data_IF_331811071906
#
_entry.id   IF_331811071906
#
_cell.length_a   1.000
_cell.length_b   1.000
_cell.length_c   1.000
_cell.angle_alpha   90.00
_cell.angle_beta   90.00
_cell.angle_gamma   90.00
#
_symmetry.space_group_name_H-M   'P 1'
#
loop_
_entity.id
_entity.type
_entity.pdbx_description
1 polymer ?
#
# COMPACT_ATOMS: atom_id res chain seq x y z
N UNK A 1 -6.91 35.26 13.86
CA UNK A 1 -7.72 35.92 15.56
C UNK A 1 -8.73 36.95 15.52
N UNK A 2 -9.85 37.19 15.46
CA UNK A 2 -10.97 38.21 14.61
C UNK A 2 -11.90 38.23 16.64
N UNK A 3 -12.03 39.50 16.58
CA UNK A 3 -12.51 40.13 18.07
C UNK A 3 -14.24 39.60 17.98
N UNK A 4 -14.88 39.56 19.16
CA UNK A 4 -16.06 38.97 19.16
C UNK A 4 -16.99 39.04 18.57
N UNK A 5 -16.84 40.92 17.68
CA UNK A 5 -17.61 41.75 16.86
C UNK A 5 -17.41 40.93 15.28
N UNK A 6 -15.94 41.06 15.21
CA UNK A 6 -15.75 40.45 13.83
C UNK A 6 -16.35 39.28 13.70
N UNK A 7 -16.23 37.84 14.86
CA UNK A 7 -16.71 37.16 14.63
C UNK A 7 -18.13 36.60 14.54
N UNK A 8 -18.98 37.14 15.05
CA UNK A 8 -20.56 37.72 14.60
C UNK A 8 -20.50 38.26 13.95
N UNK A 9 -20.28 39.19 12.70
CA UNK A 9 -20.57 39.55 11.30
C UNK A 9 -19.85 38.31 10.50
N UNK A 10 -18.89 37.38 10.53
CA UNK A 10 -18.79 36.44 9.91
C UNK A 10 -19.53 35.44 9.86
N UNK A 11 -20.37 35.07 11.00
CA UNK A 11 -21.46 34.13 11.46
C UNK A 11 -22.99 34.59 10.39
N UNK A 12 -22.82 35.78 10.66
CA UNK A 12 -24.21 36.66 9.83
C UNK A 12 -23.64 36.83 8.51
N UNK A 13 -22.79 36.92 8.33
CA UNK A 13 -22.36 36.43 6.31
C UNK A 13 -22.12 35.07 5.53
N UNK A 14 -22.54 34.69 6.96
CA UNK A 14 -22.66 32.71 6.97
C UNK A 14 -23.84 32.10 6.80
N UNK A 15 -25.03 32.90 7.41
CA UNK A 15 -26.16 33.03 7.61
C UNK A 15 -26.69 33.66 6.49
N UNK A 16 -26.37 34.40 5.69
CA UNK A 16 -26.87 35.26 4.45
C UNK A 16 -26.35 34.15 3.02
N UNK A 17 -25.14 33.70 3.04
CA UNK A 17 -23.87 33.11 1.77
C UNK A 17 -25.77 31.97 1.42
N UNK A 18 -26.39 31.46 1.97
CA UNK A 18 -27.30 30.63 0.80
C UNK A 18 -28.84 31.40 0.67
N UNK A 19 -28.75 32.78 1.08
CA UNK A 19 -29.93 33.46 0.80
C UNK A 19 -31.05 33.03 1.73
N UNK A 20 -30.52 32.51 3.12
CA UNK A 20 -31.52 32.78 4.16
C UNK A 20 -32.86 33.77 4.21
N UNK A 21 -34.27 33.01 4.32
CA UNK A 21 -35.17 33.86 4.08
C UNK A 21 -35.60 34.37 5.62
N UNK A 22 -35.11 33.24 6.73
CA UNK A 22 -35.18 33.41 7.51
C UNK A 22 -34.27 33.28 8.54
N UNK A 23 -33.88 34.25 9.31
CA UNK A 23 -32.39 34.33 10.46
C UNK A 23 -33.15 33.77 11.36
N UNK A 24 -32.49 33.11 12.23
CA UNK A 24 -32.32 33.26 13.70
C UNK A 24 -31.24 33.27 14.39
N UNK A 25 -31.49 34.19 15.01
CA UNK A 25 -30.16 34.62 16.01
C UNK A 25 -30.56 34.52 17.88
N UNK A 26 -29.73 33.69 18.25
CA UNK A 26 -29.73 33.65 19.76
C UNK A 26 -28.99 34.43 20.10
N UNK A 27 -29.33 35.58 21.28
CA UNK A 27 -28.40 36.39 21.88
C UNK A 27 -27.63 36.93 20.89
N UNK A 28 -27.79 37.74 19.88
CA UNK A 28 -25.96 38.13 19.06
C UNK A 28 -25.86 39.41 19.09
N UNK A 29 -25.92 39.95 20.61
CA UNK A 29 -25.29 41.16 21.28
C UNK A 29 -24.65 40.63 22.79
N UNK A 30 -25.15 39.50 23.26
CA UNK A 30 -24.36 39.30 24.89
C UNK A 30 -22.98 38.99 24.71
N UNK A 31 -22.34 38.75 23.64
CA UNK A 31 -20.77 38.81 23.67
C UNK A 31 -20.31 40.35 23.17
N UNK A 32 -20.91 41.25 23.25
CA UNK A 32 -20.27 41.88 22.21
C UNK A 32 -20.34 43.41 23.25
N UNK A 33 -19.40 44.54 22.90
CA UNK A 33 -19.96 45.83 23.35
C UNK A 33 -21.05 46.59 22.84
N UNK A 34 -21.30 47.62 23.80
CA UNK A 34 -22.32 48.46 23.05
C UNK A 34 -22.38 49.09 21.72
N UNK A 35 -21.22 49.89 20.90
CA UNK A 35 -21.10 49.70 19.92
C UNK A 35 -20.98 48.52 19.00
N UNK A 36 -20.27 47.79 19.19
CA UNK A 36 -20.36 46.46 17.92
C UNK A 36 -21.91 46.02 18.35
N UNK A 37 -22.56 45.87 19.27
CA UNK A 37 -23.92 45.32 19.26
C UNK A 37 -24.75 46.37 18.38
N UNK A 38 -24.78 47.66 18.86
CA UNK A 38 -25.08 48.19 18.09
C UNK A 38 -25.59 47.89 16.53
N UNK A 39 -23.91 48.05 15.66
CA UNK A 39 -24.13 47.87 14.86
C UNK A 39 -24.21 46.29 14.30
N UNK A 40 -23.90 45.49 15.12
CA UNK A 40 -25.07 43.98 14.71
C UNK A 40 -26.54 43.74 14.48
N UNK A 41 -26.91 44.83 15.57
CA UNK A 41 -28.69 45.16 15.45
C UNK A 41 -28.70 46.36 14.22
N UNK A 42 -28.13 47.02 13.45
CA UNK A 42 -28.25 47.58 12.33
C UNK A 42 -28.45 46.62 11.28
N UNK A 43 -27.15 45.99 10.98
CA UNK A 43 -27.48 45.12 9.99
C UNK A 43 -28.57 43.58 9.83
N UNK A 44 -29.04 43.67 11.13
CA UNK A 44 -30.23 42.70 11.05
C UNK A 44 -31.69 43.90 11.01
N UNK A 45 -31.87 44.64 10.90
CA UNK A 45 -32.39 45.48 10.68
C UNK A 45 -32.80 46.05 9.10
N UNK A 46 -31.36 46.34 8.48
CA UNK A 46 -31.17 46.02 7.52
C UNK A 46 -31.44 45.56 6.40
N UNK A 47 -31.24 43.96 6.75
CA UNK A 47 -31.62 42.59 6.48
C UNK A 47 -33.30 42.57 6.53
N UNK A 48 -33.98 43.10 7.69
CA UNK A 48 -35.24 42.80 7.30
C UNK A 48 -35.85 43.86 6.82
N UNK A 49 -35.34 45.32 6.26
CA UNK A 49 -35.77 45.56 5.31
C UNK A 49 -36.14 45.32 3.88
N UNK A 50 -34.37 44.59 3.40
CA UNK A 50 -34.73 43.65 2.22
C UNK A 50 -35.32 42.65 2.19
N UNK A 51 -36.22 42.22 2.95
CA UNK A 51 -37.27 41.39 3.23
C UNK A 51 -37.13 39.89 4.01
N UNK A 52 -36.00 39.84 4.67
CA UNK A 52 -35.72 38.53 5.35
C UNK A 52 -36.33 38.57 6.92
N UNK A 53 -36.92 37.70 7.18
CA UNK A 53 -37.47 37.05 8.60
C UNK A 53 -36.34 36.88 9.51
N UNK A 54 -36.82 37.47 10.67
CA UNK A 54 -35.53 37.66 11.70
C UNK A 54 -36.28 37.38 13.16
N UNK A 55 -35.98 36.04 13.65
CA UNK A 55 -36.18 35.55 15.15
C UNK A 55 -35.21 35.98 15.82
N UNK A 56 -35.03 36.77 17.12
CA UNK A 56 -34.27 37.04 17.87
C UNK A 56 -34.36 36.76 18.85
N UNK A 57 -33.82 35.94 19.88
CA UNK A 57 -33.71 35.22 21.20
C UNK A 57 -33.05 36.43 22.23
N UNK A 58 -33.47 37.31 22.79
CA UNK A 58 -33.09 37.92 23.88
C UNK A 58 -33.25 38.41 25.56
N UNK A 59 -32.54 38.23 26.35
CA UNK A 59 -33.00 38.65 27.77
C UNK A 59 -32.86 39.70 27.74
N UNK A 60 -32.53 41.60 26.36
CA UNK A 60 -32.44 42.63 27.07
C UNK A 60 -33.45 42.89 26.53
N UNK A 61 -34.08 43.65 27.28
CA UNK A 61 -35.52 44.63 27.23
C UNK A 61 -34.82 45.73 25.91
N UNK A 62 -33.87 46.33 26.15
CA UNK A 62 -33.15 47.52 24.90
C UNK A 62 -33.12 46.92 23.77
N UNK A 63 -32.93 45.52 23.48
CA UNK A 63 -32.29 44.63 22.19
C UNK A 63 -33.88 44.34 21.99
N UNK A 64 -34.62 44.00 22.06
CA UNK A 64 -35.99 43.39 22.21
C UNK A 64 -37.05 44.66 21.57
N UNK A 65 -36.52 45.93 21.62
CA UNK A 65 -37.04 46.96 21.42
C UNK A 65 -36.94 47.68 20.01
N UNK A 66 -35.52 46.51 19.29
CA UNK A 66 -35.36 46.78 17.85
C UNK A 66 -36.80 46.22 17.41
N UNK A 67 -37.42 44.97 17.83
CA UNK A 67 -38.09 44.02 16.92
C UNK A 67 -39.53 44.72 16.95
N UNK A 68 -40.26 44.15 15.88
CA UNK A 68 -41.29 44.45 15.38
C UNK A 68 -42.54 44.10 16.29
N UNK A 69 -42.23 43.27 16.46
CA UNK A 69 -43.12 41.98 17.30
C UNK A 69 -42.15 41.55 18.09
N UNK A 70 -42.92 41.55 19.51
CA UNK A 70 -42.03 40.62 21.02
C UNK A 70 -43.09 39.69 21.48
N UNK A 71 -42.66 38.58 21.44
CA UNK A 71 -43.18 37.53 21.97
C UNK A 71 -42.33 36.93 23.42
N UNK A 72 -42.61 36.92 24.47
CA UNK A 72 -42.39 36.68 25.96
C UNK A 72 -42.55 35.81 26.35
N UNK A 73 -41.68 34.87 26.63
CA UNK A 73 -41.96 33.19 27.25
C UNK A 73 -41.33 33.17 28.49
N UNK A 74 -42.12 32.30 29.66
CA UNK A 74 -41.76 32.12 30.95
C UNK A 74 -42.38 30.65 30.92
N UNK A 75 -41.73 30.15 31.50
CA UNK A 75 -41.56 28.29 32.00
C UNK A 75 -42.08 27.31 30.87
N UNK A 76 -41.81 27.65 29.56
CA UNK A 76 -42.14 27.13 28.59
C UNK A 76 -43.36 27.51 27.71
N UNK A 77 -44.24 28.50 28.18
CA UNK A 77 -45.50 28.84 27.36
C UNK A 77 -44.75 30.41 27.19
N UNK A 78 -45.89 31.04 26.29
CA UNK A 78 -45.89 31.81 25.73
C UNK A 78 -46.72 32.73 26.58
N UNK A 79 -46.56 33.85 27.33
CA UNK A 79 -47.17 34.56 28.34
C UNK A 79 -47.94 36.61 28.03
N UNK A 80 -46.89 36.83 26.81
CA UNK A 80 -46.85 38.15 26.49
C UNK A 80 -46.55 38.07 24.47
N UNK A 81 -47.58 38.11 23.83
CA UNK A 81 -47.26 38.76 22.26
C UNK A 81 -48.02 40.18 21.72
N UNK A 82 -46.99 40.69 21.94
CA UNK A 82 -47.30 42.60 21.28
C UNK A 82 -46.40 42.86 19.60
N UNK A 83 -47.07 43.35 19.02
CA UNK A 83 -46.96 43.69 17.87
C UNK A 83 -46.98 45.50 17.46
N UNK A 84 -45.74 45.49 16.98
CA UNK A 84 -46.12 47.11 16.80
C UNK A 84 -46.35 47.68 15.71
N UNK A 85 -46.16 47.16 14.52
CA UNK A 85 -46.89 47.58 13.14
C UNK A 85 -47.04 46.30 12.48
N UNK A 86 -48.60 46.67 11.47
CA UNK A 86 -48.80 45.62 10.62
C UNK A 86 -47.68 45.54 9.56
N UNK A 87 -46.42 46.26 9.13
CA UNK A 87 -45.61 45.84 7.90
C UNK A 87 -45.23 44.46 7.74
N UNK A 88 -46.18 43.81 6.36
CA UNK A 88 -45.43 42.73 5.94
C UNK A 88 -44.47 42.82 4.51
N UNK A 89 -43.40 42.54 4.71
CA UNK A 89 -42.73 42.98 3.37
C UNK A 89 -42.63 41.45 2.75
N UNK A 90 -42.87 41.02 1.52
CA UNK A 90 -43.27 39.80 0.71
C UNK A 90 -41.92 40.10 0.12
N UNK A 91 -41.33 39.50 0.06
CA UNK A 91 -39.79 38.65 -0.91
C UNK A 91 -40.57 37.69 -1.85
N UNK A 92 -40.09 37.89 -3.17
CA UNK A 92 -40.22 37.23 -4.26
C UNK A 92 -38.99 36.54 -4.24
N UNK A 93 -40.68 34.81 -4.54
CA UNK A 93 -39.73 33.50 -4.04
C UNK A 93 -38.84 33.05 -5.24
N UNK A 94 -37.52 32.77 -4.73
CA UNK A 94 -36.08 32.64 -5.39
C UNK A 94 -36.32 31.12 -6.25
N UNK A 95 -35.81 31.02 -7.41
CA UNK A 95 -35.94 30.02 -8.30
C UNK A 95 -35.18 29.15 -8.32
N UNK A 96 -36.06 27.63 -7.53
CA UNK A 96 -35.32 26.67 -7.23
C UNK A 96 -34.43 26.39 -8.43
N UNK A 97 -33.00 26.09 -8.25
CA UNK A 97 -31.91 25.43 -9.57
C UNK A 97 -32.17 24.02 -8.90
N UNK A 98 -32.80 23.43 -10.48
CA UNK A 98 -32.36 21.90 -10.26
C UNK A 98 -31.44 21.39 -10.88
N UNK A 99 -29.92 21.54 -10.35
CA UNK A 99 -29.01 20.82 -10.07
C UNK A 99 -28.88 19.63 -10.54
N UNK A 100 -28.55 19.08 -11.44
CA UNK A 100 -28.06 17.75 -12.15
C UNK A 100 -27.26 16.84 -10.64
N UNK A 101 -28.21 15.76 -10.45
CA UNK A 101 -27.44 15.12 -9.64
C UNK A 101 -26.35 14.24 -9.35
N UNK A 102 -25.65 14.16 -10.58
CA UNK A 102 -24.42 13.55 -10.97
C UNK A 102 -23.20 14.61 -10.72
N UNK A 103 -23.25 16.05 -11.06
CA UNK A 103 -22.70 17.04 -11.12
C UNK A 103 -22.83 17.64 -9.63
N UNK A 104 -23.77 17.47 -9.05
CA UNK A 104 -23.72 17.83 -7.11
C UNK A 104 -22.79 16.49 -6.82
N UNK A 105 -23.01 15.31 -6.70
CA UNK A 105 -22.23 14.38 -6.30
C UNK A 105 -20.86 14.74 -6.92
N UNK A 106 -20.37 14.69 -8.12
CA UNK A 106 -19.30 15.11 -8.28
C UNK A 106 -18.61 16.92 -7.85
N UNK A 107 -19.01 17.92 -7.63
CA UNK A 107 -18.69 18.84 -6.77
C UNK A 107 -18.91 18.78 -5.13
N UNK A 108 -20.07 17.84 -4.70
CA UNK A 108 -19.64 17.45 -3.01
C UNK A 108 -18.22 16.84 -2.71
N UNK A 109 -17.68 15.99 -3.59
CA UNK A 109 -16.77 15.16 -3.58
C UNK A 109 -15.46 16.03 -3.61
N UNK A 110 -15.28 16.75 -4.64
CA UNK A 110 -14.50 17.58 -4.78
C UNK A 110 -14.03 18.62 -3.61
N UNK A 111 -15.13 19.36 -2.85
CA UNK A 111 -14.97 20.22 -1.81
C UNK A 111 -15.01 19.34 -0.71
N UNK A 112 -15.16 18.55 -0.36
CA UNK A 112 -15.27 17.24 0.70
C UNK A 112 -13.71 16.84 1.01
N UNK A 113 -13.28 17.13 -0.70
CA UNK A 113 -11.59 16.51 -0.59
C UNK A 113 -10.87 18.01 -0.18
N UNK A 114 -10.86 18.55 -0.58
CA UNK A 114 -10.26 20.30 -0.10
C UNK A 114 -10.77 20.02 1.20
N UNK A 115 -11.67 20.13 1.78
CA UNK A 115 -11.85 20.08 3.57
C UNK A 115 -11.00 19.48 3.77
N UNK A 116 -11.11 18.07 3.65
CA UNK A 116 -9.91 17.09 3.73
C UNK A 116 -9.01 17.26 3.89
N UNK A 117 -8.16 17.79 2.68
CA UNK A 117 -7.20 17.68 3.12
C UNK A 117 -6.52 19.12 3.94
N UNK A 118 -7.58 20.27 4.14
CA UNK A 118 -7.56 21.56 4.56
C UNK A 118 -7.35 20.58 6.39
N UNK A 119 -7.93 20.02 6.26
CA UNK A 119 -8.26 19.23 7.71
C UNK A 119 -6.76 18.64 8.57
N UNK A 120 -6.13 17.61 7.29
CA UNK A 120 -5.16 17.04 7.98
C UNK A 120 -4.01 18.30 7.73
N UNK A 121 -3.83 19.31 7.04
CA UNK A 121 -2.76 19.94 6.81
C UNK A 121 -2.94 20.98 8.28
N UNK A 122 -4.25 21.07 8.88
CA UNK A 122 -4.08 21.76 10.47
C UNK A 122 -4.16 20.62 11.48
N UNK A 123 -4.09 19.83 11.18
CA UNK A 123 -3.56 18.77 12.57
C UNK A 123 -2.99 17.63 12.05
N UNK A 124 -1.54 18.53 11.78
CA UNK A 124 -0.08 18.03 11.14
C UNK A 124 0.07 16.62 12.48
N UNK A 125 0.27 16.49 13.86
CA UNK A 125 0.98 15.70 14.44
C UNK A 125 -0.02 14.72 14.57
N UNK A 126 -1.42 14.68 14.59
CA UNK A 126 -2.35 13.49 14.14
C UNK A 126 -2.22 12.96 13.42
N UNK A 127 -2.36 13.45 12.13
CA UNK A 127 -2.14 12.87 10.69
C UNK A 127 -0.91 12.40 10.33
N UNK A 128 0.40 13.05 11.49
CA UNK A 128 1.58 12.33 11.07
C UNK A 128 1.54 11.02 11.70
N UNK A 129 1.50 10.83 13.21
CA UNK A 129 1.24 9.72 13.74
C UNK A 129 0.67 8.49 13.36
N UNK A 130 -0.99 8.73 12.78
CA UNK A 130 -1.84 7.83 12.05
C UNK A 130 -1.36 7.41 11.08
N UNK A 131 -0.49 8.16 9.94
CA UNK A 131 0.09 7.50 8.95
C UNK A 131 1.19 6.64 9.16
N UNK A 132 1.77 7.08 10.53
CA UNK A 132 3.06 6.50 10.69
C UNK A 132 3.24 5.62 11.40
N UNK A 133 1.47 4.69 11.55
CA UNK A 133 1.29 3.58 12.44
C UNK A 133 0.92 2.64 10.92
N UNK A 134 0.27 3.14 10.10
CA UNK A 134 -0.26 2.63 8.49
C UNK A 134 0.72 2.24 7.73
N UNK A 135 1.64 2.82 7.31
CA UNK A 135 3.12 2.99 6.92
C UNK A 135 3.96 2.05 7.54
N UNK A 136 4.45 1.83 8.85
CA UNK A 136 5.04 0.66 9.55
C UNK A 136 4.01 -0.68 9.86
N UNK A 137 2.96 -1.07 9.77
CA UNK A 137 1.98 -2.11 9.83
C UNK A 137 2.47 -2.45 8.09
N UNK A 138 2.04 -1.89 7.22
CA UNK A 138 2.18 -2.04 5.52
C UNK A 138 3.79 -2.92 5.26
N UNK A 139 4.86 -1.83 6.09
CA UNK A 139 6.36 -2.14 5.74
C UNK A 139 6.74 -3.42 6.49
N UNK A 140 6.32 -3.69 7.39
CA UNK A 140 6.29 -4.75 8.12
C UNK A 140 6.17 -6.08 7.78
N UNK A 141 4.65 -6.52 7.14
CA UNK A 141 4.07 -7.78 6.77
C UNK A 141 4.94 -7.83 5.36
N UNK A 142 4.70 -6.71 4.65
CA UNK A 142 5.94 -7.01 3.11
C UNK A 142 7.21 -7.51 3.40
N UNK A 143 7.57 -6.72 4.18
CA UNK A 143 9.22 -6.75 4.41
C UNK A 143 9.29 -8.81 4.86
N UNK A 144 8.55 -8.82 5.83
CA UNK A 144 8.55 -10.43 6.30
C UNK A 144 8.04 -11.36 5.45
N UNK A 145 6.99 -10.92 4.31
CA UNK A 145 6.76 -12.05 2.93
C UNK A 145 7.99 -11.71 1.95
N UNK A 146 8.53 -11.11 1.65
CA UNK A 146 9.56 -10.33 0.79
C UNK A 146 10.96 -11.36 1.01
N UNK A 147 11.50 -11.22 3.07
CA UNK A 147 12.26 -12.09 2.95
C UNK A 147 12.10 -13.49 3.10
N UNK A 148 10.92 -14.04 3.77
CA UNK A 148 10.71 -15.16 3.26
C UNK A 148 10.87 -16.05 2.11
N UNK A 149 10.20 -15.29 1.08
CA UNK A 149 10.38 -15.71 -0.51
C UNK A 149 11.71 -15.60 -0.73
N UNK A 150 12.55 -14.76 -0.57
CA UNK A 150 13.71 -14.62 -0.73
C UNK A 150 14.65 -15.65 -0.14
N UNK A 151 14.20 -16.08 0.80
CA UNK A 151 15.48 -16.27 1.87
C UNK A 151 15.60 -18.82 0.87
N UNK A 152 13.74 -18.51 1.00
CA UNK A 152 13.41 -20.00 0.23
C UNK A 152 14.36 -20.01 -1.22
N UNK A 153 14.01 -19.10 -1.73
CA UNK A 153 14.49 -19.11 -3.14
C UNK A 153 16.39 -19.20 -2.63
N UNK A 154 16.82 -18.89 -1.96
CA UNK A 154 18.43 -18.76 -1.90
C UNK A 154 18.87 -20.15 -1.45
N UNK A 155 17.62 -20.78 -0.62
CA UNK A 155 18.04 -22.19 0.06
C UNK A 155 17.74 -22.85 -1.28
N UNK A 156 16.43 -22.82 -1.75
CA UNK A 156 16.90 -23.87 -3.32
C UNK A 156 17.78 -23.87 -3.74
N UNK A 157 18.39 -22.47 -4.49
CA UNK A 157 18.89 -22.32 -5.49
C UNK A 157 20.66 -22.76 -5.00
N UNK A 158 20.88 -22.53 -3.46
CA UNK A 158 21.86 -23.53 -3.23
C UNK A 158 21.94 -24.57 -2.39
N UNK A 159 20.96 -25.36 -2.30
CA UNK A 159 20.22 -26.87 -1.98
C UNK A 159 20.76 -27.74 -4.23
N UNK A 160 20.33 -27.28 -5.20
CA UNK A 160 19.85 -27.43 -6.46
C UNK A 160 21.87 -26.87 -6.70
N UNK A 161 22.65 -26.52 -6.23
CA UNK A 161 23.75 -26.15 -6.30
C UNK A 161 24.77 -26.86 -5.65
N UNK A 162 24.42 -27.61 -4.91
CA UNK A 162 25.58 -28.91 -3.82
C UNK A 162 25.31 -30.38 -4.82
N UNK A 163 24.62 -29.99 -6.32
CA UNK A 163 25.31 -31.13 -7.10
C UNK A 163 24.16 -31.46 -7.18
N UNK A 164 24.36 -32.33 -8.71
CA UNK A 164 23.01 -33.46 -9.33
C UNK A 164 23.18 -34.58 -8.51
N UNK A 165 21.61 -35.48 -8.28
CA UNK A 165 21.18 -36.14 -8.11
C UNK A 165 22.20 -37.51 -9.12
N UNK A 166 23.20 -38.27 -8.34
CA UNK A 166 23.79 -39.18 -9.25
C UNK A 166 23.78 -40.26 -8.43
N UNK A 167 23.21 -41.47 -9.30
CA UNK A 167 23.74 -42.79 -8.63
C UNK A 167 24.80 -43.46 -9.48
N UNK A 168 25.93 -43.80 -8.16
CA UNK A 168 27.32 -44.65 -8.91
C UNK A 168 26.76 -45.48 -8.72
N UNK A 169 26.80 -46.67 -9.78
CA UNK A 169 26.78 -48.38 -10.23
C UNK A 169 28.40 -48.82 -9.86
N UNK A 170 28.08 -50.16 -9.12
CA UNK A 170 29.47 -50.88 -8.30
C UNK A 170 29.69 -52.42 -9.10
N UNK A 171 30.46 -52.83 -9.55
CA UNK A 171 30.15 -55.22 -9.48
C UNK A 171 30.08 -55.15 -8.02
N UNK A 172 29.86 -56.66 -7.56
CA UNK A 172 29.53 -57.05 -6.73
C UNK A 172 28.17 -56.95 -5.89
N UNK A 173 28.61 -57.05 -4.73
CA UNK A 173 27.14 -57.15 -3.98
C UNK A 173 27.13 -56.14 -2.66
N UNK A 174 27.74 -55.08 -2.95
CA UNK A 174 28.00 -54.04 -2.01
C UNK A 174 29.42 -53.71 -1.91
N UNK A 175 29.75 -52.62 -0.48
CA UNK A 175 31.17 -52.38 -0.24
C UNK A 175 31.58 -53.38 0.62
N UNK A 176 33.07 -53.78 0.19
CA UNK A 176 33.79 -54.34 1.12
C UNK A 176 33.76 -55.77 0.35
N UNK A 177 33.31 -56.40 -0.84
CA UNK A 177 33.53 -57.53 -1.50
C UNK A 177 34.55 -57.88 -2.23
N UNK A 178 35.56 -58.75 -1.84
CA UNK A 178 36.96 -58.52 -2.21
C UNK A 178 36.76 -59.58 -3.88
N UNK A 179 35.31 -59.75 -4.30
CA UNK A 179 35.69 -60.34 -5.40
C UNK A 179 35.12 -59.55 -6.35
N UNK A 180 34.59 -58.35 -5.96
CA UNK A 180 33.86 -57.53 -6.63
C UNK A 180 35.12 -56.76 -8.06
N UNK A 181 36.10 -56.87 -7.59
CA UNK A 181 37.47 -56.62 -8.13
C UNK A 181 37.76 -57.42 -9.39
N UNK A 182 37.43 -58.72 -9.05
CA UNK A 182 37.73 -59.93 -10.42
C UNK A 182 36.41 -59.81 -10.84
N UNK A 183 35.63 -59.63 -10.89
CA UNK A 183 34.31 -59.72 -12.22
C UNK A 183 33.77 -58.35 -12.67
N UNK A 184 34.32 -58.59 -13.66
CA UNK A 184 33.98 -57.29 -14.96
C UNK A 184 32.47 -57.65 -15.97
N UNK A 185 31.53 -57.71 -15.10
CA UNK A 185 30.33 -57.80 -15.54
C UNK A 185 29.55 -56.22 -16.19
N UNK A 186 30.28 -55.09 -15.44
CA UNK A 186 29.07 -54.05 -15.88
C UNK A 186 30.72 -53.58 -17.70
N UNK A 187 29.72 -53.15 -18.54
CA UNK A 187 30.13 -53.03 -19.90
C UNK A 187 29.75 -51.52 -20.27
N UNK A 188 30.12 -50.91 -20.43
CA UNK A 188 29.74 -50.20 -21.65
C UNK A 188 28.17 -49.25 -22.49
N UNK A 189 28.12 -50.49 -22.83
CA UNK A 189 26.83 -50.98 -23.50
C UNK A 189 25.80 -50.76 -22.55
N UNK A 190 26.04 -50.87 -21.42
CA UNK A 190 24.80 -50.72 -20.02
C UNK A 190 24.68 -49.71 -20.00
N UNK A 191 25.56 -48.75 -19.69
CA UNK A 191 25.36 -47.44 -19.98
C UNK A 191 24.66 -46.79 -21.26
N UNK A 192 25.10 -46.90 -22.27
CA UNK A 192 23.94 -46.75 -23.44
C UNK A 192 23.02 -46.99 -23.40
N UNK A 193 22.70 -48.03 -22.66
CA UNK A 193 21.52 -48.67 -22.48
C UNK A 193 20.43 -47.52 -21.27
N UNK A 194 21.04 -47.14 -20.31
CA UNK A 194 20.65 -46.29 -19.15
C UNK A 194 20.23 -45.33 -20.12
N UNK A 195 21.34 -44.61 -20.79
CA UNK A 195 21.21 -43.03 -21.26
C UNK A 195 19.56 -43.52 -22.34
N UNK A 196 18.98 -44.02 -22.93
CA UNK A 196 17.90 -44.26 -23.35
C UNK A 196 16.69 -44.08 -22.50
N UNK A 197 16.58 -44.15 -21.07
CA UNK A 197 15.43 -43.98 -20.59
C UNK A 197 14.92 -42.55 -20.03
N UNK A 198 14.06 -42.07 -20.40
CA UNK A 198 13.18 -40.92 -20.32
C UNK A 198 13.40 -40.16 -18.38
N UNK A 199 14.14 -41.03 -17.45
CA UNK A 199 14.19 -40.43 -16.46
C UNK A 199 15.72 -39.89 -15.64
N UNK A 200 16.33 -40.54 -17.09
CA UNK A 200 18.06 -40.64 -16.99
C UNK A 200 18.06 -38.89 -17.58
N UNK A 201 18.42 -38.71 -17.12
CA UNK A 201 19.30 -36.54 -17.84
C UNK A 201 20.66 -37.49 -18.99
N UNK A 202 21.51 -38.04 -18.09
CA UNK A 202 22.90 -38.22 -18.15
C UNK A 202 24.04 -40.03 -17.43
N UNK A 203 24.11 -40.13 -18.41
CA UNK A 203 24.84 -41.47 -17.87
C UNK A 203 26.82 -41.13 -18.35
N UNK A 204 27.40 -41.80 -17.46
CA UNK A 204 28.90 -41.83 -17.97
C UNK A 204 29.37 -42.98 -17.00
N UNK A 205 30.22 -43.78 -17.93
CA UNK A 205 31.32 -45.08 -17.54
C UNK A 205 31.81 -44.34 -16.64
N UNK A 206 32.40 -44.76 -16.09
CA UNK A 206 34.05 -44.54 -14.95
C UNK A 206 34.95 -45.47 -15.03
N UNK A 207 36.25 -45.27 -15.05
CA UNK A 207 37.40 -46.09 -14.35
C UNK A 207 38.24 -45.23 -13.99
N UNK A 208 38.66 -45.78 -13.17
CA UNK A 208 40.15 -45.55 -12.46
C UNK A 208 41.84 -45.97 -11.99
N UNK A 209 42.44 -45.02 -13.07
CA UNK A 209 43.74 -45.73 -13.12
C UNK A 209 44.94 -44.88 -11.64
N UNK A 210 45.75 -45.35 -10.83
CA UNK A 210 46.47 -45.10 -10.19
C UNK A 210 48.09 -44.94 -10.86
N UNK A 211 48.92 -44.01 -11.31
CA UNK A 211 49.84 -43.80 -12.11
C UNK A 211 51.10 -42.69 -11.72
N UNK A 212 52.25 -42.75 -12.17
CA UNK A 212 53.02 -42.14 -12.03
C UNK A 212 52.66 -40.98 -13.23
N UNK A 213 52.29 -39.77 -12.67
CA UNK A 213 51.96 -38.35 -14.11
C UNK A 213 54.02 -37.78 -13.78
N UNK A 214 54.46 -37.94 -14.77
CA UNK A 214 55.69 -36.94 -15.05
C UNK A 214 55.62 -35.94 -16.39
N UNK A 215 56.40 -34.87 -15.45
CA UNK A 215 56.38 -33.47 -16.31
C UNK A 215 57.54 -32.74 -15.95
N UNK A 216 58.57 -32.53 -16.87
CA UNK A 216 60.26 -32.40 -16.84
C UNK A 216 60.72 -33.06 -16.03
N UNK A 217 61.09 -32.32 -15.14
CA UNK A 217 62.21 -33.27 -14.38
C UNK A 217 61.24 -33.87 -12.77
N UNK A 218 59.91 -33.55 -12.90
CA UNK A 218 59.00 -33.81 -11.68
C UNK A 218 58.45 -35.03 -12.17
N UNK A 219 58.13 -35.65 -10.75
CA UNK A 219 57.67 -37.10 -11.01
C UNK A 219 56.60 -37.24 -9.58
N UNK A 220 55.14 -37.17 -10.31
CA UNK A 220 54.41 -37.32 -9.02
C UNK A 220 53.29 -38.01 -9.08
N UNK A 221 52.81 -39.12 -7.97
CA UNK A 221 51.19 -39.89 -7.93
C UNK A 221 50.05 -38.91 -8.34
N UNK A 222 49.64 -39.59 -9.27
CA UNK A 222 48.40 -39.12 -10.00
C UNK A 222 47.38 -40.38 -10.15
N UNK A 223 45.77 -39.64 -10.21
CA UNK A 223 45.10 -40.44 -10.07
C UNK A 223 44.22 -40.05 -11.85
N UNK A 224 44.41 -40.89 -12.85
CA UNK A 224 43.69 -40.67 -13.90
C UNK A 224 42.05 -41.20 -13.96
N UNK A 225 41.22 -40.71 -14.41
CA UNK A 225 40.11 -41.16 -14.57
C UNK A 225 39.32 -41.20 -16.07
N UNK A 226 39.21 -42.49 -16.37
CA UNK A 226 38.28 -42.09 -17.66
C UNK A 226 37.13 -41.87 -17.76
N UNK A 227 36.70 -41.26 -18.13
CA UNK A 227 35.37 -40.85 -18.04
C UNK A 227 34.66 -40.90 -19.53
N UNK A 228 33.02 -40.62 -19.38
CA UNK A 228 32.41 -40.79 -20.89
C UNK A 228 32.31 -38.99 -21.20
N UNK A 229 31.79 -38.48 -22.27
CA UNK A 229 31.48 -37.19 -22.53
C UNK A 229 30.63 -36.38 -21.64
N UNK A 230 29.25 -37.07 -21.17
CA UNK A 230 28.67 -36.28 -20.41
C UNK A 230 29.13 -36.30 -18.70
N UNK A 231 30.55 -36.87 -18.35
CA UNK A 231 30.65 -36.62 -17.05
C UNK A 231 30.83 -35.87 -16.26
N UNK A 232 30.87 -34.66 -16.90
CA UNK A 232 31.12 -33.31 -15.93
C UNK A 232 30.05 -32.64 -15.76
N UNK A 233 28.59 -33.27 -17.00
CA UNK A 233 27.07 -32.96 -16.35
C UNK A 233 26.66 -33.50 -15.46
N UNK A 234 26.79 -34.92 -15.16
CA UNK A 234 26.77 -36.06 -14.43
C UNK A 234 27.20 -35.18 -12.86
N UNK A 235 28.43 -34.84 -12.63
CA UNK A 235 28.68 -34.40 -11.30
C UNK A 235 28.49 -32.73 -11.30
N UNK A 236 27.95 -31.83 -12.11
CA UNK A 236 27.76 -31.01 -11.85
C UNK A 236 28.62 -29.85 -12.02
N UNK A 237 29.83 -30.41 -13.02
CA UNK A 237 31.35 -29.72 -12.68
C UNK A 237 30.90 -28.29 -13.99
N UNK A 238 31.50 -27.10 -13.32
CA UNK A 238 31.85 -26.49 -14.62
C UNK A 238 33.33 -26.36 -14.91
N UNK A 239 33.55 -26.04 -16.01
CA UNK A 239 34.83 -25.85 -16.45
C UNK A 239 35.38 -24.36 -16.62
N UNK A 240 36.84 -24.81 -15.80
CA UNK A 240 37.21 -22.98 -15.78
C UNK A 240 37.56 -22.94 -16.81
N UNK A 241 38.34 -23.79 -17.92
CA UNK A 241 38.99 -23.09 -19.02
C UNK A 241 39.32 -24.37 -19.77
N UNK A 242 39.61 -24.41 -20.99
CA UNK A 242 39.46 -25.21 -22.14
C UNK A 242 38.27 -25.81 -22.70
N UNK A 243 38.09 -26.84 -23.24
CA UNK A 243 36.75 -27.63 -23.67
C UNK A 243 36.76 -29.17 -23.23
N UNK A 244 35.73 -29.38 -22.87
CA UNK A 244 35.15 -30.99 -22.33
C UNK A 244 35.13 -32.03 -23.73
N UNK A 245 35.23 -33.55 -23.65
CA UNK A 245 35.33 -34.17 -24.66
C UNK A 245 33.96 -34.21 -25.16
N UNK A 246 33.67 -34.05 -26.57
CA UNK A 246 32.65 -34.90 -27.68
C UNK A 246 32.32 -35.92 -27.94
N UNK A 247 31.26 -36.27 -27.39
CA UNK A 247 31.00 -38.29 -28.14
C UNK A 247 32.36 -38.58 -29.15
N UNK A 248 32.15 -37.66 -30.12
CA UNK A 248 33.04 -38.40 -31.37
C UNK A 248 34.99 -38.47 -30.69
N UNK A 249 35.22 -37.72 -29.95
CA UNK A 249 36.44 -37.97 -29.40
C UNK A 249 36.21 -38.92 -28.29
N UNK A 250 35.38 -39.78 -27.65
CA UNK A 250 35.19 -40.25 -27.12
C UNK A 250 35.29 -41.73 -27.79
N UNK A 251 34.24 -41.79 -29.18
CA UNK A 251 34.14 -42.94 -30.01
C UNK A 251 35.52 -42.97 -30.78
N UNK A 252 36.11 -42.21 -30.80
CA UNK A 252 37.48 -42.55 -31.61
C UNK A 252 38.85 -43.12 -30.84
N UNK A 253 38.50 -42.85 -29.45
CA UNK A 253 39.72 -43.29 -28.12
C UNK A 253 39.31 -44.52 -28.01
N UNK A 254 38.02 -44.94 -28.14
CA UNK A 254 37.51 -46.57 -27.41
C UNK A 254 37.88 -47.59 -28.78
N UNK A 255 38.86 -47.16 -29.66
CA UNK A 255 38.96 -48.02 -30.95
C UNK A 255 40.90 -48.62 -30.50
N UNK A 256 41.44 -48.03 -29.47
CA UNK A 256 42.68 -48.02 -29.18
C UNK A 256 42.84 -49.23 -28.12
#
# INVERSE_FOLDING_TARGET
QLSGGQQQRVSIARALMNGGEIILADEPTGALDSKSGAMVMQILQDLHHEGHTIILVTHDKDVAGYANRIIELKDGRIINDTRRADQIIEKDTSVKINKNRFAQFKDQLIESFKMSVSAILAHKMRSLLTMLGIIIGITSVVCVVAIGNGSQQKILSNINSLGTNTMDIYNGTGFGDRRANRTKNLTVQDADILAKQHYIESVTPNSTLNGTLTYGSQAVSAQVRGVGDQFFNVKGLTLKQGKAFNAQAVADNAQV
#
